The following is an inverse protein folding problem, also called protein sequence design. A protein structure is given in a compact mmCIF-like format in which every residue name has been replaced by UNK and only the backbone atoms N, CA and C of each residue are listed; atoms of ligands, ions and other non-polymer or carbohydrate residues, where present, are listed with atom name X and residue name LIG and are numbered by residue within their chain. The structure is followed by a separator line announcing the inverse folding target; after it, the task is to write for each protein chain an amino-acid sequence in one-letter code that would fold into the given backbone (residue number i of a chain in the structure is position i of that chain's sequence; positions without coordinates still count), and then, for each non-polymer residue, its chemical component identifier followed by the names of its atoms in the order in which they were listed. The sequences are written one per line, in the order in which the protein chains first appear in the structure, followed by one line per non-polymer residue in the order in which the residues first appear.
data_IF_778056242911
#
_entry.id   IF_778056242911
#
_cell.length_a   1.000
_cell.length_b   1.000
_cell.length_c   1.000
_cell.angle_alpha   90.00
_cell.angle_beta   90.00
_cell.angle_gamma   90.00
#
_symmetry.space_group_name_H-M   'P 1'
#
loop_
_entity.id
_entity.type
_entity.pdbx_description
1 polymer ?
#
# COMPACT_ATOMS: atom_id res chain seq x y z
N UNK A 1 15.22 -5.32 -6.01
CA UNK A 1 13.67 -4.80 -5.57
C UNK A 1 12.89 -5.58 -6.14
N UNK A 2 12.40 -6.90 -5.29
CA UNK A 2 11.01 -7.83 -5.73
C UNK A 2 9.65 -6.91 -5.80
N UNK A 3 9.51 -6.33 -4.65
CA UNK A 3 8.00 -5.46 -4.57
C UNK A 3 8.85 -4.01 -4.19
N UNK A 4 8.01 -3.06 -4.50
CA UNK A 4 8.04 -1.90 -3.81
C UNK A 4 6.99 -1.40 -3.60
N UNK A 5 6.24 -0.53 -2.41
CA UNK A 5 5.08 -0.32 -1.93
C UNK A 5 5.42 0.74 -1.16
N UNK A 6 4.83 2.15 -1.62
CA UNK A 6 4.99 3.36 -0.92
C UNK A 6 3.76 4.13 -1.00
N UNK A 7 4.03 5.65 -0.20
CA UNK A 7 3.10 6.32 -0.29
C UNK A 7 4.14 7.65 -0.21
N UNK A 8 4.63 8.12 -1.24
CA UNK A 8 5.60 9.52 -0.82
C UNK A 8 4.14 10.65 0.28
N UNK A 9 4.93 11.91 0.48
CA UNK A 9 4.18 12.71 0.61
C UNK A 9 3.54 13.30 -0.32
N UNK A 10 2.05 13.52 -0.21
CA UNK A 10 1.09 14.16 -1.44
C UNK A 10 1.15 15.71 -1.68
N UNK A 11 2.14 16.49 -1.23
CA UNK A 11 1.79 17.61 -1.82
C UNK A 11 0.85 18.61 -0.95
N UNK A 12 0.19 17.83 -0.33
CA UNK A 12 -1.36 18.67 -0.19
C UNK A 12 -1.38 19.62 1.30
N UNK A 13 0.33 19.48 1.79
CA UNK A 13 0.21 20.35 3.11
C UNK A 13 0.13 20.52 4.33
N UNK A 14 0.43 18.62 4.44
CA UNK A 14 0.93 17.77 5.62
C UNK A 14 2.32 18.08 6.42
N UNK A 15 1.45 18.50 7.30
CA UNK A 15 2.98 19.10 8.91
C UNK A 15 3.42 17.77 8.65
N UNK A 16 4.32 17.49 8.15
CA UNK A 16 5.50 16.72 8.73
C UNK A 16 6.72 17.68 9.26
N UNK A 17 7.57 16.82 10.28
CA UNK A 17 7.89 17.22 11.22
C UNK A 17 9.91 17.97 10.00
N UNK A 18 10.03 17.35 9.10
CA UNK A 18 11.28 17.14 8.90
C UNK A 18 11.29 17.87 7.03
N UNK A 19 9.69 17.77 6.48
CA UNK A 19 9.54 18.00 5.29
C UNK A 19 8.57 18.92 5.29
N UNK A 20 8.49 19.63 4.38
CA UNK A 20 7.45 21.28 3.41
C UNK A 20 6.91 19.75 2.75
N UNK A 21 5.70 19.84 3.03
CA UNK A 21 4.98 19.27 1.66
C UNK A 21 3.29 20.50 1.15
N UNK A 22 4.86 21.36 0.63
CA UNK A 22 4.23 22.08 -0.16
C UNK A 22 5.24 23.10 -1.19
N UNK A 23 5.59 22.29 -2.33
CA UNK A 23 6.43 22.65 -3.50
C UNK A 23 4.84 23.25 -4.34
N UNK A 24 6.10 24.20 -5.16
CA UNK A 24 4.95 24.00 -6.62
C UNK A 24 4.84 22.81 -7.30
N UNK A 25 3.69 22.75 -8.15
CA UNK A 25 3.04 21.45 -8.72
C UNK A 25 3.96 20.55 -9.71
N UNK A 26 4.59 20.60 -10.43
CA UNK A 26 5.51 21.09 -11.42
C UNK A 26 6.81 20.57 -10.50
N UNK A 27 7.80 20.81 -9.31
CA UNK A 27 8.38 20.80 -8.78
C UNK A 27 8.47 19.18 -8.09
N UNK A 28 7.31 19.22 -7.33
CA UNK A 28 6.35 18.23 -6.71
C UNK A 28 6.86 16.82 -7.52
N UNK A 29 6.43 17.20 -8.69
CA UNK A 29 6.18 15.99 -9.87
C UNK A 29 7.75 15.49 -10.70
N UNK A 30 8.53 16.56 -10.61
CA UNK A 30 9.51 16.13 -10.86
C UNK A 30 10.42 15.60 -9.79
N UNK A 31 10.72 16.08 -8.87
CA UNK A 31 10.83 15.44 -7.71
C UNK A 31 10.75 13.81 -7.75
N UNK A 32 9.09 13.80 -7.63
CA UNK A 32 8.61 12.41 -7.98
C UNK A 32 9.53 11.68 -8.88
N UNK A 33 9.80 12.23 -10.08
CA UNK A 33 10.73 11.19 -11.22
C UNK A 33 11.61 11.12 -10.85
N UNK A 34 12.17 11.75 -10.41
CA UNK A 34 14.20 11.58 -9.78
C UNK A 34 13.67 10.33 -8.87
N UNK A 35 12.74 10.39 -8.06
CA UNK A 35 12.61 9.19 -6.67
C UNK A 35 12.00 7.66 -7.91
N UNK A 36 11.34 7.87 -9.07
CA UNK A 36 10.72 6.98 -9.25
C UNK A 36 12.31 6.39 -10.47
N UNK A 37 12.58 7.06 -10.86
CA UNK A 37 14.24 6.25 -11.97
C UNK A 37 15.29 6.06 -10.58
N UNK A 38 15.52 6.08 -9.48
CA UNK A 38 16.16 5.33 -8.73
C UNK A 38 15.40 3.76 -8.29
N UNK A 39 14.08 4.24 -8.10
CA UNK A 39 13.45 3.05 -7.71
C UNK A 39 13.22 1.87 -8.63
N UNK A 40 13.25 2.46 -10.51
CA UNK A 40 13.36 1.78 -11.70
C UNK A 40 14.47 1.18 -11.33
N UNK A 41 15.52 2.23 -11.23
CA UNK A 41 17.31 1.14 -10.88
C UNK A 41 17.43 -0.20 -10.38
N UNK A 42 17.04 0.19 -8.79
CA UNK A 42 17.09 -0.95 -7.93
C UNK A 42 15.77 -2.29 -8.09
N UNK A 43 15.01 -1.66 -9.05
CA UNK A 43 13.88 -2.80 -9.20
C UNK A 43 13.97 -3.92 -9.86
N UNK A 44 14.02 -5.39 -9.40
CA UNK A 44 14.16 -6.13 -10.57
C UNK A 44 12.86 -6.22 -12.10
N UNK A 45 13.47 -6.95 -12.88
CA UNK A 45 13.02 -7.12 -14.60
C UNK A 45 11.21 -6.75 -14.40
N UNK A 46 11.07 -8.36 -13.48
CA UNK A 46 10.18 -8.87 -13.22
C UNK A 46 9.32 -7.82 -11.43
N UNK A 47 9.88 -6.98 -11.25
CA UNK A 47 9.57 -6.39 -9.96
C UNK A 47 8.29 -6.12 -10.35
N UNK A 48 7.54 -5.57 -9.29
CA UNK A 48 6.01 -4.76 -9.04
C UNK A 48 6.45 -3.66 -8.55
N UNK A 49 5.73 -2.41 -8.84
CA UNK A 49 5.86 -1.06 -8.01
C UNK A 49 4.51 -0.61 -7.87
N UNK A 50 4.22 -0.60 -6.27
CA UNK A 50 2.72 -0.31 -5.99
C UNK A 50 2.90 1.15 -5.61
N UNK A 51 2.84 2.44 -6.22
CA UNK A 51 2.68 3.67 -5.61
C UNK A 51 1.13 4.10 -5.11
N UNK A 52 0.84 4.44 -3.85
CA UNK A 52 -0.29 5.22 -2.90
C UNK A 52 0.28 6.47 -3.80
N UNK A 53 -0.74 7.21 -4.06
CA UNK A 53 -0.71 8.65 -4.02
C UNK A 53 -2.37 9.53 -4.50
N UNK A 54 -2.26 10.28 -3.71
CA UNK A 54 -3.89 11.00 -3.86
C UNK A 54 -3.70 12.62 -3.55
N UNK A 55 -4.17 13.40 -4.88
CA UNK A 55 -4.69 14.41 -4.63
C UNK A 55 -5.22 15.73 -3.59
N UNK A 56 -5.50 16.33 -3.81
CA UNK A 56 -5.97 17.22 -2.85
C UNK A 56 -7.42 17.67 -3.61
N UNK A 57 -8.69 17.93 -3.03
CA UNK A 57 -10.04 17.84 -3.19
C UNK A 57 -9.70 18.95 -4.66
N UNK A 58 -8.87 20.31 -4.15
CA UNK A 58 -8.50 21.12 -5.12
C UNK A 58 -7.66 21.16 -6.50
N UNK A 59 -7.00 19.76 -6.02
CA UNK A 59 -6.12 19.02 -7.18
C UNK A 59 -6.24 17.97 -7.45
N UNK A 60 -7.40 17.24 -8.12
CA UNK A 60 -7.58 15.92 -8.15
C UNK A 60 -6.62 15.46 -9.62
N UNK A 61 -6.10 16.05 -10.04
CA UNK A 61 -5.22 15.84 -11.39
C UNK A 61 -3.97 15.16 -10.99
N UNK A 62 -3.00 15.80 -9.93
CA UNK A 62 -1.81 15.72 -9.43
C UNK A 62 -1.52 13.97 -9.85
N UNK A 63 -2.60 12.78 -9.28
CA UNK A 63 -1.53 11.71 -9.44
C UNK A 63 -1.55 11.26 -11.00
N UNK A 64 -2.84 12.16 -11.62
CA UNK A 64 -2.62 11.39 -13.31
C UNK A 64 -1.75 12.01 -13.23
N UNK A 65 -1.48 13.39 -13.83
CA UNK A 65 -0.26 13.86 -14.04
C UNK A 65 0.84 12.90 -13.90
N UNK A 66 0.99 12.74 -12.56
CA UNK A 66 2.70 12.12 -12.30
C UNK A 66 2.62 10.84 -12.76
N UNK A 67 1.39 10.24 -13.08
CA UNK A 67 1.20 8.79 -14.01
C UNK A 67 1.59 9.16 -15.48
N UNK A 68 1.12 10.54 -15.96
CA UNK A 68 1.68 10.32 -17.68
C UNK A 68 3.48 10.87 -17.44
N UNK A 69 3.84 11.43 -16.33
CA UNK A 69 5.29 11.69 -16.37
C UNK A 69 6.11 10.30 -16.28
N UNK A 70 5.39 9.25 -15.35
CA UNK A 70 6.13 7.88 -15.25
C UNK A 70 6.02 7.11 -16.57
N UNK A 71 5.17 7.22 -17.36
CA UNK A 71 5.06 6.62 -18.65
C UNK A 71 6.25 6.10 -19.31
N UNK A 72 7.07 7.28 -19.44
CA UNK A 72 8.55 6.92 -19.88
C UNK A 72 9.32 5.81 -19.52
N UNK A 73 9.31 5.55 -18.36
CA UNK A 73 9.68 5.20 -17.38
C UNK A 73 8.89 3.06 -16.94
N UNK A 74 7.74 3.03 -16.88
CA UNK A 74 6.92 2.19 -16.01
C UNK A 74 5.66 2.32 -17.47
N UNK A 75 5.74 0.95 -16.93
CA UNK A 75 4.14 0.37 -17.89
C UNK A 75 2.91 0.57 -16.50
N UNK A 76 2.23 0.99 -16.55
CA UNK A 76 0.71 1.17 -15.63
C UNK A 76 0.05 0.06 -15.68
N UNK A 77 0.48 -1.62 -15.18
CA UNK A 77 -0.57 -3.05 -15.24
C UNK A 77 -1.38 -2.23 -14.61
N UNK A 78 -2.43 -1.84 -13.82
CA UNK A 78 -3.63 -2.20 -12.96
C UNK A 78 -3.21 -0.61 -12.13
N UNK A 79 -4.00 -0.15 -12.24
CA UNK A 79 -4.58 0.62 -11.03
C UNK A 79 -6.18 0.51 -10.25
N UNK A 80 -5.55 0.45 -9.16
CA UNK A 80 -6.52 0.04 -7.80
C UNK A 80 -6.89 1.33 -6.44
N UNK A 81 -8.12 1.23 -6.60
CA UNK A 81 -9.01 1.76 -6.09
C UNK A 81 -8.71 1.27 -4.21
N UNK A 82 -7.80 2.00 -3.69
CA UNK A 82 -7.89 1.75 -2.19
C UNK A 82 -9.22 2.62 -1.62
N UNK A 83 -10.25 1.85 -1.04
CA UNK A 83 -11.38 2.34 -0.44
C UNK A 83 -10.33 2.36 1.10
N UNK A 84 -11.03 3.22 1.93
CA UNK A 84 -10.95 3.95 3.37
C UNK A 84 -12.47 3.77 3.79
N UNK A 85 -13.41 3.91 3.32
CA UNK A 85 -14.70 4.03 3.67
C UNK A 85 -15.68 3.76 2.39
N UNK A 86 -16.63 3.35 2.96
CA UNK A 86 -17.83 3.05 1.40
C UNK A 86 -19.37 2.67 2.53
N UNK A 87 -20.70 3.44 1.60
CA UNK A 87 -21.81 3.26 2.38
C UNK A 87 -22.51 2.51 0.73
N UNK A 88 -23.11 1.52 1.82
CA UNK A 88 -23.85 0.65 1.11
C UNK A 88 -25.46 0.70 1.72
N UNK A 89 -26.09 0.83 0.70
CA UNK A 89 -27.50 1.67 1.13
C UNK A 89 -27.67 2.49 2.16
N UNK A 90 -27.75 2.50 3.42
CA UNK A 90 -27.91 3.14 4.24
C UNK A 90 -26.59 3.11 5.44
N UNK A 91 -26.21 1.95 5.48
CA UNK A 91 -25.22 1.37 6.27
C UNK A 91 -23.47 1.84 5.54
N UNK A 92 -22.75 2.47 7.00
CA UNK A 92 -21.17 3.27 6.48
C UNK A 92 -20.41 2.28 7.12
N UNK A 93 -19.49 2.21 6.25
CA UNK A 93 -18.16 1.13 6.57
C UNK A 93 -16.98 1.97 6.72
N UNK A 94 -15.92 1.71 7.73
CA UNK A 94 -14.78 2.55 7.41
C UNK A 94 -15.22 3.60 7.83
N UNK A 95 -13.16 4.56 7.87
CA UNK A 95 -13.60 5.86 8.27
C UNK A 95 -12.86 6.84 7.01
N UNK A 96 -13.34 8.08 7.16
CA UNK A 96 -12.55 9.19 6.36
C UNK A 96 -12.32 10.76 7.07
N UNK A 97 -11.88 11.41 6.31
CA UNK A 97 -11.74 12.76 6.79
C UNK A 97 -12.74 13.77 6.26
N UNK A 98 -13.54 14.33 6.92
CA UNK A 98 -14.67 15.08 6.26
C UNK A 98 -13.96 16.35 5.60
N UNK A 99 -14.28 16.78 4.54
CA UNK A 99 -13.95 17.93 4.01
C UNK A 99 -15.46 19.03 4.15
N UNK A 100 -14.41 20.41 4.87
CA UNK A 100 -15.33 21.44 4.97
C UNK A 100 -15.67 22.59 3.85
N UNK A 101 -16.20 21.64 3.11
CA UNK A 101 -16.57 23.03 1.82
C UNK A 101 -17.93 22.25 1.39
N UNK A 102 -18.61 23.55 0.81
CA UNK A 102 -19.99 23.13 0.44
C UNK A 102 -19.69 22.55 -1.41
N UNK A 103 -18.10 22.67 -1.69
CA UNK A 103 -18.40 22.75 -3.27
C UNK A 103 -17.92 20.84 -3.17
N UNK A 104 -16.96 20.05 -2.49
CA UNK A 104 -16.75 18.77 -2.78
C UNK A 104 -17.17 18.03 -2.14
N UNK A 105 -16.96 16.58 -2.88
CA UNK A 105 -17.62 15.60 -1.95
C UNK A 105 -16.57 15.10 -1.20
N UNK A 106 -16.39 14.01 -0.29
CA UNK A 106 -15.82 13.31 0.61
C UNK A 106 -14.65 12.21 0.12
N UNK A 107 -13.53 12.21 0.47
CA UNK A 107 -12.50 11.53 -0.56
C UNK A 107 -12.49 10.33 0.33
N UNK A 108 -12.87 9.41 -0.26
CA UNK A 108 -12.97 8.09 0.74
C UNK A 108 -12.59 6.48 0.13
N UNK A 109 -11.37 7.30 -1.07
CA UNK A 109 -10.45 6.80 -1.40
C UNK A 109 -9.32 7.22 -2.29
N UNK A 110 -8.09 6.30 -2.36
CA UNK A 110 -6.98 6.74 -2.44
C UNK A 110 -6.44 5.98 -4.10
N UNK A 111 -5.51 6.35 -4.97
CA UNK A 111 -4.71 5.47 -5.97
C UNK A 111 -3.76 4.76 -5.94
N UNK A 112 -3.85 2.95 -5.53
CA UNK A 112 -2.70 2.47 -5.21
C UNK A 112 -2.33 2.24 -7.19
N UNK A 113 -1.44 2.95 -7.67
CA UNK A 113 -1.08 2.15 -9.20
C UNK A 113 0.18 0.97 -9.20
N UNK A 114 0.03 0.16 -9.80
CA UNK A 114 0.57 -1.34 -10.38
C UNK A 114 1.40 -0.76 -11.01
N UNK A 115 2.62 -0.54 -11.06
CA UNK A 115 3.85 -0.24 -12.17
C UNK A 115 4.58 -1.22 -12.55
N UNK A 116 4.84 -1.53 -13.71
CA UNK A 116 5.87 -2.41 -14.00
C UNK A 116 6.82 -1.97 -15.05
N UNK A 117 8.21 -2.56 -15.08
CA UNK A 117 9.23 -2.54 -16.16
C UNK A 117 8.38 -2.84 -17.86
N UNK A 118 7.12 -3.81 -17.63
CA UNK A 118 7.13 -4.23 -18.96
C UNK A 118 5.33 -4.32 -19.40
N UNK A 119 4.81 -4.50 -18.51
CA UNK A 119 3.40 -4.41 -18.04
C UNK A 119 2.75 -5.70 -18.30
N UNK A 120 3.60 -7.36 -17.94
CA UNK A 120 3.20 -8.57 -18.05
C UNK A 120 3.76 -8.97 -16.55
N UNK A 121 3.96 -8.32 -15.51
CA UNK A 121 4.36 -9.21 -14.38
C UNK A 121 3.24 -9.97 -14.30
N UNK A 122 3.43 -11.65 -14.03
CA UNK A 122 2.73 -12.10 -13.49
C UNK A 122 2.17 -11.87 -11.79
N UNK A 123 0.74 -11.93 -11.59
CA UNK A 123 -0.01 -12.04 -10.58
C UNK A 123 -0.38 -13.30 -9.99
N UNK A 124 0.00 -13.54 -8.59
CA UNK A 124 -1.31 -14.51 -7.54
C UNK A 124 -2.33 -14.07 -7.07
N UNK A 125 -3.45 -13.38 -7.81
CA UNK A 125 -4.56 -12.83 -7.89
C UNK A 125 -5.60 -13.74 -7.05
N UNK A 126 -5.27 -15.12 -6.31
CA UNK A 126 -6.16 -15.94 -5.53
C UNK A 126 -5.30 -15.55 -4.28
N UNK A 127 -4.29 -15.52 -3.95
CA UNK A 127 -4.03 -15.17 -2.73
C UNK A 127 -4.49 -14.22 -1.97
N UNK A 128 -5.13 -12.76 -2.58
CA UNK A 128 -5.65 -12.07 -1.73
C UNK A 128 -7.22 -12.10 -2.59
N UNK A 129 -7.34 -13.54 -2.97
CA UNK A 129 -9.03 -13.62 -3.65
C UNK A 129 -10.11 -13.63 -2.31
N UNK A 130 -10.98 -13.70 -2.82
CA UNK A 130 -12.27 -13.87 -1.72
C UNK A 130 -13.60 -14.61 -2.31
N UNK A 131 -13.78 -15.31 -1.30
CA UNK A 131 -14.61 -16.43 -1.64
C UNK A 131 -15.63 -15.99 -2.60
N UNK A 132 -16.57 -17.04 -3.53
CA UNK A 132 -17.70 -16.88 -4.53
C UNK A 132 -18.67 -16.23 -3.25
N UNK A 133 -19.44 -15.57 -3.93
CA UNK A 133 -20.89 -14.79 -3.08
C UNK A 133 -22.13 -16.60 -3.55
N UNK A 134 -22.16 -16.96 -4.92
CA UNK A 134 -22.83 -17.50 -5.65
C UNK A 134 -21.95 -18.74 -5.93
N UNK A 135 -21.86 -19.32 -5.10
CA UNK A 135 -21.41 -20.69 -4.81
C UNK A 135 -20.85 -21.95 -6.03
N UNK A 136 -23.00 -21.59 -6.73
CA UNK A 136 -22.57 -22.56 -8.01
C UNK A 136 -21.65 -22.30 -9.10
N UNK A 137 -21.65 -20.85 -9.05
CA UNK A 137 -19.95 -20.59 -9.90
C UNK A 137 -18.79 -21.76 -9.60
N UNK A 138 -18.40 -21.96 -8.95
CA UNK A 138 -17.42 -23.10 -8.59
C UNK A 138 -17.12 -24.12 -9.49
N UNK A 139 -18.26 -24.60 -9.62
CA UNK A 139 -19.02 -25.82 -10.70
C UNK A 139 -19.14 -25.38 -12.14
N UNK A 140 -19.93 -24.23 -12.17
CA UNK A 140 -20.00 -24.05 -13.68
C UNK A 140 -19.28 -23.08 -14.00
N UNK A 141 -17.88 -22.91 -13.52
CA UNK A 141 -17.15 -22.66 -14.57
C UNK A 141 -16.11 -22.69 -14.23
N UNK A 142 -16.08 -24.43 -13.51
CA UNK A 142 -14.52 -25.40 -13.16
C UNK A 142 -13.56 -24.81 -12.45
N UNK A 143 -14.08 -23.52 -11.08
CA UNK A 143 -12.89 -23.67 -10.46
C UNK A 143 -12.55 -25.25 -9.56
N UNK A 144 -11.54 -24.54 -8.94
CA UNK A 144 -10.55 -25.78 -8.13
C UNK A 144 -10.92 -25.22 -6.76
N UNK A 145 -11.37 -24.03 -6.18
CA UNK A 145 -11.32 -23.91 -4.78
C UNK A 145 -12.27 -22.34 -4.78
N UNK A 146 -13.39 -22.38 -3.59
CA UNK A 146 -13.91 -21.36 -3.66
C UNK A 146 -13.29 -20.20 -3.43
N UNK A 147 -12.44 -19.32 -4.39
CA UNK A 147 -11.46 -17.94 -4.40
C UNK A 147 -11.91 -17.84 -6.05
N UNK A 148 -12.10 -16.34 -5.53
CA UNK A 148 -12.11 -15.88 -6.91
C UNK A 148 -11.20 -13.83 -6.68
N UNK A 149 -10.61 -13.65 -7.94
CA UNK A 149 -9.63 -12.49 -7.89
C UNK A 149 -11.11 -11.58 -7.21
N UNK A 150 -9.81 -10.58 -6.26
CA UNK A 150 -11.25 -9.62 -5.68
C UNK A 150 -11.42 -8.40 -6.74
N UNK A 151 -10.87 -8.50 -7.26
CA UNK A 151 -10.96 -7.28 -8.65
C UNK A 151 -10.21 -6.22 -7.84
N UNK A 152 -9.91 -4.71 -8.25
CA UNK A 152 -9.21 -3.62 -8.50
C UNK A 152 -10.08 -2.63 -7.51
N UNK A 153 -10.79 -2.71 -6.46
CA UNK A 153 -11.47 -1.93 -5.71
C UNK A 153 -11.17 -2.63 -4.27
N UNK A 154 -10.46 -2.37 -3.52
CA UNK A 154 -9.56 -2.82 -2.14
C UNK A 154 -10.42 -1.83 -1.19
N UNK A 155 -11.48 -2.36 -0.11
CA UNK A 155 -11.95 -2.02 1.18
C UNK A 155 -11.08 -2.29 2.24
N UNK A 156 -10.32 -1.47 2.55
CA UNK A 156 -9.28 -1.86 3.25
C UNK A 156 -9.59 -0.77 4.44
N UNK A 157 -10.32 -0.18 5.50
CA UNK A 157 -10.44 0.34 6.49
C UNK A 157 -8.90 0.53 7.36
N UNK A 158 -9.13 2.01 7.78
CA UNK A 158 -8.48 2.38 8.90
C UNK A 158 -8.74 1.29 10.51
N UNK A 159 -7.56 0.38 11.42
CA UNK A 159 -8.07 0.28 12.40
C UNK A 159 -8.40 0.90 13.16
N UNK A 160 -9.25 1.16 14.50
CA UNK A 160 -10.56 2.00 14.65
C UNK A 160 -9.09 1.94 16.42
N UNK A 161 -8.63 3.20 16.18
CA UNK A 161 -7.59 3.41 17.38
C UNK A 161 -8.31 3.70 18.52
N UNK A 162 -8.26 2.83 20.00
CA UNK A 162 -8.89 2.71 21.07
C UNK A 162 -8.32 3.64 22.24
N UNK A 163 -7.00 4.50 21.67
CA UNK A 163 -6.51 5.32 22.88
C UNK A 163 -5.54 6.05 21.84
N UNK A 164 -5.35 7.26 22.67
CA UNK A 164 -4.16 8.41 21.80
C UNK A 164 -3.17 7.78 22.03
N UNK A 165 -3.14 7.06 22.76
CA UNK A 165 -1.35 5.95 22.80
C UNK A 165 -0.94 5.49 21.84
N UNK A 166 -1.66 4.67 20.97
CA UNK A 166 -1.47 4.41 20.12
C UNK A 166 -1.33 5.28 18.75
N UNK A 167 -1.65 5.98 18.39
CA UNK A 167 -1.27 7.34 18.09
C UNK A 167 0.40 7.46 17.63
N UNK A 168 1.04 6.39 17.09
CA UNK A 168 2.58 7.05 16.16
C UNK A 168 1.91 8.20 15.50
N UNK A 169 3.26 9.74 15.86
CA UNK A 169 2.25 10.51 15.58
C UNK A 169 3.26 11.12 14.11
N UNK A 170 2.55 9.80 13.17
CA UNK A 170 2.73 9.90 11.46
C UNK A 170 1.96 10.02 11.18
N UNK A 171 0.94 11.47 10.22
CA UNK A 171 0.10 11.31 9.32
C UNK A 171 0.32 10.72 7.93
N UNK A 172 -0.86 10.34 7.67
CA UNK A 172 -0.80 9.73 6.49
C UNK A 172 -0.19 8.29 6.40
N UNK A 173 -0.26 7.38 7.31
CA UNK A 173 -0.10 6.22 7.13
C UNK A 173 -0.90 5.27 6.91
N UNK A 174 -0.55 3.92 6.21
CA UNK A 174 -2.12 3.24 5.82
C UNK A 174 -1.82 1.71 6.20
N UNK A 175 -2.88 0.84 6.45
CA UNK A 175 -3.02 0.02 7.03
C UNK A 175 -2.13 -0.71 6.66
N UNK A 176 -1.43 -2.09 7.36
CA UNK A 176 -0.54 -3.29 7.35
C UNK A 176 -1.30 -4.03 6.27
N UNK A 177 -2.22 -4.01 6.29
CA UNK A 177 -3.10 -5.19 5.42
C UNK A 177 -2.87 -4.51 3.85
N UNK A 178 -2.96 -3.35 3.73
CA UNK A 178 -2.60 -3.10 2.09
C UNK A 178 -1.18 -2.94 1.61
N UNK A 179 0.37 -2.96 2.33
CA UNK A 179 1.05 -3.37 1.47
C UNK A 179 1.41 -5.24 1.60
N UNK A 180 0.83 -5.82 2.80
CA UNK A 180 0.61 -7.31 2.88
C UNK A 180 -0.17 -7.95 1.53
N UNK A 181 -0.94 -7.38 1.27
CA UNK A 181 -2.17 -7.88 -0.34
C UNK A 181 -0.74 -7.37 -1.34
N UNK A 182 -0.20 -6.03 -1.03
CA UNK A 182 0.47 -6.11 -2.82
C UNK A 182 1.33 -7.30 -2.66
N UNK A 183 1.82 -7.12 -1.36
CA UNK A 183 3.01 -8.25 -1.34
C UNK A 183 2.63 -9.97 -2.26
N UNK A 184 1.82 -10.25 -1.39
CA UNK A 184 0.51 -11.18 -1.60
C UNK A 184 0.35 -11.73 -3.42
N UNK A 185 -0.32 -10.35 -4.02
CA UNK A 185 -0.44 -10.24 -5.30
C UNK A 185 0.79 -10.62 -5.91
N UNK A 186 1.53 -9.77 -6.04
CA UNK A 186 3.06 -10.01 -6.36
C UNK A 186 3.30 -11.54 -6.61
N UNK A 187 2.92 -12.16 -5.51
CA UNK A 187 3.43 -13.79 -5.39
C UNK A 187 4.28 -14.33 -4.85
N UNK A 188 5.89 -13.50 -4.77
CA UNK A 188 7.69 -13.62 -4.55
C UNK A 188 7.14 -14.00 -3.63
N UNK A 189 7.77 -15.94 -3.31
CA UNK A 189 8.37 -16.30 -2.00
C UNK A 189 9.56 -15.10 -1.00
N UNK A 190 9.57 -15.42 -0.23
CA UNK A 190 10.20 -14.49 0.80
C UNK A 190 11.13 -12.80 -0.61
N UNK A 191 9.55 -12.24 -0.70
CA UNK A 191 10.40 -10.97 -1.38
C UNK A 191 11.16 -9.84 -0.43
N UNK A 192 12.17 -9.23 -1.24
CA UNK A 192 12.60 -8.33 -0.82
C UNK A 192 11.78 -7.18 -1.25
N UNK A 193 11.49 -6.63 -0.74
CA UNK A 193 10.33 -4.96 -0.87
C UNK A 193 11.27 -3.74 0.12
N UNK A 194 10.99 -2.75 -0.84
CA UNK A 194 11.13 -1.60 -0.56
C UNK A 194 10.32 -0.51 -0.32
N UNK A 195 10.95 0.39 0.85
CA UNK A 195 9.62 1.47 1.03
C UNK A 195 10.69 2.89 0.84
N UNK A 196 10.69 3.40 0.03
CA UNK A 196 11.93 4.77 -0.26
C UNK A 196 11.09 6.26 1.02
N UNK A 197 9.89 5.41 1.19
CA UNK A 197 8.89 6.63 2.26
C UNK A 197 8.15 6.11 3.59
N UNK A 198 9.28 5.45 4.01
CA UNK A 198 8.82 4.21 5.01
C UNK A 198 7.87 4.61 5.93
N UNK A 199 7.79 5.46 6.06
CA UNK A 199 7.65 6.36 7.86
C UNK A 199 7.62 5.82 9.28
N UNK A 200 6.82 5.41 9.23
CA UNK A 200 6.92 4.28 11.15
C UNK A 200 6.91 2.98 10.33
N UNK A 201 7.15 2.57 9.43
CA UNK A 201 7.47 1.17 9.07
C UNK A 201 6.74 0.09 8.74
N UNK A 202 5.39 0.73 8.43
CA UNK A 202 3.92 -0.32 7.90
C UNK A 202 4.54 -1.26 6.53
N UNK A 203 5.27 -0.96 5.63
CA UNK A 203 5.51 -1.52 4.77
C UNK A 203 6.42 -2.99 5.06
N UNK A 204 7.38 -2.44 6.16
CA UNK A 204 8.84 -2.74 6.61
C UNK A 204 8.07 -4.25 7.23
N UNK A 205 7.03 -4.01 8.21
CA UNK A 205 6.22 -4.78 9.34
C UNK A 205 5.34 -5.74 8.24
N UNK A 206 4.80 -5.32 7.01
CA UNK A 206 3.90 -6.33 6.15
C UNK A 206 5.27 -7.31 5.35
N UNK A 207 6.38 -6.49 4.88
CA UNK A 207 7.40 -7.48 4.52
C UNK A 207 7.73 -8.49 5.40
N UNK A 208 7.99 -8.55 6.76
CA UNK A 208 8.43 -9.55 7.55
C UNK A 208 7.24 -10.62 7.75
N UNK A 209 6.11 -10.16 7.86
CA UNK A 209 4.46 -11.02 7.82
C UNK A 209 4.28 -11.56 6.64
N UNK A 210 5.09 -11.55 5.89
CA UNK A 210 4.65 -12.16 4.21
C UNK A 210 5.79 -13.20 4.32
N UNK A 211 6.99 -13.35 5.23
CA UNK A 211 8.48 -14.07 5.26
C UNK A 211 9.23 -13.55 4.59
N UNK A 212 9.70 -12.10 4.05
CA UNK A 212 10.25 -11.07 3.29
C UNK A 212 11.26 -10.41 3.89
N UNK A 213 11.93 -10.02 3.00
CA UNK A 213 12.86 -8.76 3.89
C UNK A 213 12.52 -7.25 3.47
N UNK A 214 12.48 -6.40 4.25
CA UNK A 214 12.08 -5.08 4.21
C UNK A 214 13.51 -3.72 4.55
N UNK A 215 13.40 -3.37 3.07
CA UNK A 215 14.13 -1.99 3.08
C UNK A 215 13.49 -0.85 3.27
N UNK A 216 13.77 -0.20 3.97
CA UNK A 216 13.10 1.75 4.35
C UNK A 216 13.88 2.41 4.54
N UNK A 217 13.25 3.94 4.02
CA UNK A 217 14.34 5.10 4.06
C UNK A 217 13.14 5.98 4.45
N UNK A 218 13.81 6.78 5.55
CA UNK A 218 12.96 7.96 5.81
C UNK A 218 13.97 8.85 6.42
N UNK A 219 13.53 10.02 5.93
CA UNK A 219 14.33 11.77 6.38
C UNK A 219 14.58 11.36 7.94
N UNK A 220 13.04 11.36 8.92
CA UNK A 220 12.89 11.53 9.79
C UNK A 220 13.29 10.28 11.06
N UNK A 221 14.31 10.30 11.95
CA UNK A 221 15.22 9.64 12.50
C UNK A 221 13.98 9.01 13.67
N UNK A 222 12.78 9.79 14.36
CA UNK A 222 12.17 9.57 14.99
C UNK A 222 11.07 8.32 13.96
N UNK A 223 10.70 8.61 13.42
CA UNK A 223 10.02 7.74 12.61
C UNK A 223 10.58 6.22 12.14
N UNK A 224 12.38 6.59 11.71
CA UNK A 224 12.72 5.29 11.69
C UNK A 224 13.27 4.33 12.56
N UNK A 225 13.41 5.39 14.05
CA UNK A 225 13.04 4.52 15.44
C UNK A 225 12.49 3.86 15.47
N UNK A 226 10.71 4.55 15.60
CA UNK A 226 9.90 3.49 15.70
C UNK A 226 9.33 2.39 15.24
N UNK A 227 9.58 2.55 13.24
CA UNK A 227 9.90 1.76 12.40
C UNK A 227 10.68 0.54 12.81
N UNK A 228 11.99 0.13 13.37
CA UNK A 228 13.07 -0.21 14.08
C UNK A 228 12.34 -1.16 14.92
N UNK A 229 11.50 -0.34 16.04
CA UNK A 229 10.92 -1.10 16.97
C UNK A 229 9.76 -1.93 16.73
N UNK A 230 9.24 -1.62 15.46
CA UNK A 230 7.65 -2.20 14.56
C UNK A 230 8.19 -2.95 14.17
N UNK A 231 9.33 -3.42 13.39
CA UNK A 231 10.14 -4.36 12.44
C UNK A 231 10.27 -5.54 13.64
N UNK A 232 11.39 -5.11 14.95
CA UNK A 232 11.83 -6.06 15.87
C UNK A 232 10.76 -7.21 16.18
N UNK A 233 9.65 -6.56 17.13
CA UNK A 233 8.57 -7.30 17.30
C UNK A 233 7.46 -7.60 16.29
N UNK A 234 7.64 -7.44 15.02
CA UNK A 234 6.94 -7.86 13.94
C UNK A 234 7.75 -9.73 13.42
N UNK A 235 8.98 -9.63 13.71
CA UNK A 235 10.00 -10.48 13.56
C UNK A 235 9.83 -11.60 14.48
N UNK A 236 9.83 -11.16 16.24
CA UNK A 236 9.78 -11.62 17.45
C UNK A 236 8.63 -12.53 17.16
N UNK A 237 7.67 -12.05 16.93
CA UNK A 237 5.93 -12.68 16.86
C UNK A 237 5.74 -13.75 15.51
N UNK A 238 6.60 -13.47 14.46
CA UNK A 238 6.96 -14.43 13.66
C UNK A 238 7.46 -15.79 14.16
N UNK A 239 8.53 -15.64 14.98
CA UNK A 239 9.71 -16.73 15.60
C UNK A 239 8.63 -17.60 16.72
N UNK A 240 8.17 -17.07 17.41
CA UNK A 240 7.36 -17.31 18.42
C UNK A 240 6.05 -18.40 17.58
N UNK A 241 5.48 -17.95 16.36
CA UNK A 241 4.41 -18.38 15.43
C UNK A 241 5.31 -19.37 14.97
N UNK A 242 5.81 -19.89 14.72
CA UNK A 242 6.79 -20.80 14.03
C UNK A 242 7.10 -22.01 15.15
N UNK A 243 7.57 -21.85 16.50
CA UNK A 243 8.28 -22.26 17.34
C UNK A 243 6.44 -23.03 18.29
N UNK A 244 5.23 -22.64 17.93
CA UNK A 244 4.17 -22.93 18.16
C UNK A 244 3.24 -23.66 17.53
N UNK A 245 3.82 -23.95 16.69
CA UNK A 245 3.29 -25.41 15.86
C UNK A 245 3.90 -26.57 15.67
N UNK A 246 5.27 -26.66 16.36
CA UNK A 246 5.98 -27.97 16.12
C UNK A 246 5.40 -28.72 17.40
N UNK A 247 4.46 -28.17 18.54
CA UNK A 247 4.20 -29.00 19.91
C UNK A 247 2.81 -29.92 19.76
N UNK A 248 2.54 -29.97 18.83
CA UNK A 248 0.81 -30.80 18.21
C UNK A 248 1.21 -31.68 17.01
N UNK A 249 1.93 -32.84 17.70
CA UNK A 249 1.88 -33.86 16.66
C UNK A 249 2.50 -35.19 18.09
N UNK A 250 2.34 -35.48 19.18
CA UNK A 250 2.79 -36.83 19.20
C UNK A 250 1.24 -37.73 20.05
#
# INVERSE_FOLDING_TARGET
MDVVVTSPPYNIGLKYRTYRDRLEEDGYLDWMVEVAREVRRVMRPDGSFFLNVAGSSAQPWLPFELMVRLREMFVLQNHISWVKSISVGVETHGHFKPVNSPRYLNRNHEHLFHLTRTGNVGLNRLDIGVPYMDKSNIMRRGHRQDRRCRGDTWFIPYETVQGKAQKFHHPGTFPVLLPQMCIRLHGKAAPVVLDPFMGTGTTLVAAVREGGQGIGIDLDTIYVNVARQRVRQAMEAQVDGVAGTDDRNF
#
